data_IF_880043888007
#
_entry.id   IF_880043888007
#
_cell.length_a   1.000
_cell.length_b   1.000
_cell.length_c   1.000
_cell.angle_alpha   90.00
_cell.angle_beta   90.00
_cell.angle_gamma   90.00
#
_symmetry.space_group_name_H-M   'P 1'
#
loop_
_entity.id
_entity.type
_entity.pdbx_description
1 polymer ?
#
# COMPACT_ATOMS: atom_id res chain seq x y z
N UNK A 1 -4.84 17.34 -11.09
CA UNK A 1 -4.64 15.88 -11.46
C UNK A 1 -3.91 14.66 -10.88
N UNK A 2 -4.60 13.55 -10.52
CA UNK A 2 -4.61 12.77 -9.73
C UNK A 2 -4.33 11.49 -10.40
N UNK A 3 -3.36 10.77 -10.70
CA UNK A 3 -2.62 10.07 -11.10
C UNK A 3 -1.63 9.27 -10.92
N UNK A 4 -1.13 7.97 -11.57
CA UNK A 4 -0.20 7.53 -11.15
C UNK A 4 1.12 7.78 -11.58
N UNK A 5 0.96 9.08 -12.42
CA UNK A 5 2.37 9.83 -12.90
C UNK A 5 2.83 11.06 -11.42
N UNK A 6 1.27 11.20 -11.37
CA UNK A 6 1.54 12.14 -10.04
C UNK A 6 1.86 11.71 -8.32
N UNK A 7 1.49 10.79 -8.34
CA UNK A 7 1.99 9.57 -7.35
C UNK A 7 3.64 9.40 -7.21
N UNK A 8 3.88 9.30 -8.42
CA UNK A 8 5.69 8.80 -8.66
C UNK A 8 6.64 9.81 -8.09
N UNK A 9 5.84 11.26 -8.80
CA UNK A 9 6.63 12.49 -8.69
C UNK A 9 6.80 12.84 -7.06
N UNK A 10 5.80 12.38 -6.50
CA UNK A 10 5.77 12.44 -5.00
C UNK A 10 6.54 11.65 -4.48
N UNK A 11 6.55 10.43 -4.87
CA UNK A 11 7.16 9.91 -4.25
C UNK A 11 9.03 10.15 -3.89
N UNK A 12 8.98 9.97 -5.07
CA UNK A 12 10.65 10.48 -6.07
C UNK A 12 10.93 11.91 -5.19
N UNK A 13 10.19 12.80 -4.87
CA UNK A 13 9.91 14.26 -4.44
C UNK A 13 10.72 13.84 -3.08
N UNK A 14 10.03 12.86 -1.89
CA UNK A 14 10.27 12.35 -1.15
C UNK A 14 11.02 11.27 -0.44
N UNK A 15 12.03 10.52 -1.39
CA UNK A 15 12.74 9.75 -1.52
C UNK A 15 14.05 10.44 -1.82
N UNK A 16 14.29 11.16 -2.25
CA UNK A 16 15.57 11.98 -2.82
C UNK A 16 16.62 12.25 -2.04
N UNK A 17 16.16 11.71 -1.06
CA UNK A 17 17.57 12.26 0.09
C UNK A 17 17.86 10.65 0.91
N UNK A 18 17.03 9.98 0.78
CA UNK A 18 17.17 8.20 1.11
C UNK A 18 18.34 7.45 0.33
N UNK A 19 19.08 6.58 0.75
CA UNK A 19 19.91 5.79 0.38
C UNK A 19 19.03 4.63 -0.45
N UNK A 20 17.64 4.38 0.01
CA UNK A 20 17.21 2.97 -0.55
C UNK A 20 16.23 3.50 -1.29
N UNK A 21 15.76 4.96 -1.60
CA UNK A 21 14.90 5.59 -2.43
C UNK A 21 13.23 5.39 -2.01
N UNK A 22 13.91 5.21 -0.75
CA UNK A 22 12.54 5.35 0.25
C UNK A 22 11.63 6.45 0.57
N UNK A 23 10.33 7.22 0.20
CA UNK A 23 10.27 7.87 1.29
C UNK A 23 10.49 7.81 2.48
N UNK A 24 10.40 9.62 3.08
CA UNK A 24 10.49 9.34 4.73
C UNK A 24 9.21 9.10 4.74
N UNK A 25 8.95 8.08 6.21
CA UNK A 25 7.65 7.70 6.96
C UNK A 25 7.08 9.04 7.47
N UNK A 26 7.45 9.91 7.67
CA UNK A 26 6.72 11.19 7.84
C UNK A 26 6.01 11.80 6.62
N UNK A 27 6.40 11.60 5.31
CA UNK A 27 6.14 12.62 4.31
C UNK A 27 4.79 11.34 3.55
N UNK A 28 4.29 10.07 3.97
CA UNK A 28 3.62 9.48 3.87
C UNK A 28 2.57 9.36 4.70
N UNK A 29 1.66 10.47 5.23
CA UNK A 29 0.28 10.97 5.92
C UNK A 29 -0.59 10.31 5.21
N UNK A 30 -1.97 10.21 5.93
CA UNK A 30 -2.88 10.09 5.12
C UNK A 30 -3.95 11.29 4.42
N UNK A 31 -3.53 12.47 4.80
CA UNK A 31 -3.15 13.85 4.32
C UNK A 31 -2.63 13.98 2.99
N UNK A 32 -1.34 13.65 3.02
CA UNK A 32 -0.63 13.81 1.59
C UNK A 32 -0.98 12.94 0.64
N UNK A 33 -1.34 12.00 1.19
CA UNK A 33 -1.82 10.75 -0.05
C UNK A 33 -3.18 10.82 -0.24
N UNK A 34 -4.01 11.59 0.65
CA UNK A 34 -5.67 11.75 0.00
C UNK A 34 -5.82 11.73 -1.18
N UNK A 35 -5.12 12.44 -2.45
CA UNK A 35 -5.32 12.01 -3.45
C UNK A 35 -5.61 10.99 -4.15
N UNK A 36 -4.67 10.40 -3.67
CA UNK A 36 -4.52 8.35 -3.94
C UNK A 36 -5.01 7.35 -3.28
N UNK A 37 -5.63 7.68 -1.45
CA UNK A 37 -5.95 6.67 -0.77
C UNK A 37 -6.76 6.17 -0.90
N UNK A 38 -8.10 6.75 -2.20
CA UNK A 38 -9.08 5.42 -1.98
C UNK A 38 -8.35 4.53 -2.99
N UNK A 39 -7.09 5.17 -3.84
CA UNK A 39 -6.96 3.47 -4.97
C UNK A 39 -5.47 2.66 -4.17
N UNK A 40 -5.20 3.06 -3.40
CA UNK A 40 -3.63 2.72 -3.36
C UNK A 40 -4.52 1.54 -1.79
N UNK A 41 -3.18 0.25 -1.81
CA UNK A 41 -3.71 -0.36 -0.79
C UNK A 41 -2.05 -0.47 0.36
N UNK A 42 -1.81 -0.07 1.34
CA UNK A 42 -0.62 0.62 2.57
C UNK A 42 -0.77 -0.99 2.95
N UNK A 43 0.50 -2.05 2.49
CA UNK A 43 1.38 -3.09 3.35
C UNK A 43 1.63 -2.16 4.60
N UNK A 44 2.31 -3.17 5.70
CA UNK A 44 3.21 -2.81 6.58
C UNK A 44 3.79 -4.70 7.18
N UNK A 45 5.12 -4.71 7.17
CA UNK A 45 5.53 -5.82 7.67
C UNK A 45 5.59 -6.06 8.61
N UNK A 46 5.15 -7.29 9.32
CA UNK A 46 5.29 -7.87 10.64
C UNK A 46 6.23 -9.14 10.91
N UNK A 47 7.15 -8.87 11.83
CA UNK A 47 8.20 -9.49 11.58
C UNK A 47 8.07 -10.76 12.33
N UNK A 48 6.98 -10.98 13.19
CA UNK A 48 6.23 -11.77 14.38
C UNK A 48 6.06 -12.98 13.52
N UNK A 49 5.46 -12.56 12.59
CA UNK A 49 4.48 -13.68 11.58
C UNK A 49 5.15 -14.01 10.40
N UNK A 50 6.21 -12.93 9.64
CA UNK A 50 7.03 -13.23 8.42
C UNK A 50 5.68 -12.83 7.54
N UNK A 51 5.31 -11.76 7.21
CA UNK A 51 4.08 -11.78 6.68
C UNK A 51 3.58 -10.02 6.76
N UNK A 52 2.93 -9.61 5.74
CA UNK A 52 2.55 -8.31 5.74
C UNK A 52 1.06 -7.86 6.12
N UNK A 53 1.02 -7.29 6.95
CA UNK A 53 -0.64 -6.74 7.37
C UNK A 53 -1.25 -6.06 6.25
N UNK A 54 -2.51 -5.45 5.96
CA UNK A 54 -2.95 -5.13 4.82
C UNK A 54 -3.37 -3.74 5.87
N UNK A 55 -2.70 -2.67 5.80
CA UNK A 55 -3.21 -1.62 6.99
C UNK A 55 -4.32 -0.35 6.31
N UNK A 56 -4.29 -0.57 5.33
CA UNK A 56 -5.57 0.17 4.04
C UNK A 56 -5.77 -0.55 3.07
N UNK A 57 -6.61 -1.17 2.80
CA UNK A 57 -7.30 -0.99 1.74
C UNK A 57 -8.28 0.07 0.77
N UNK A 58 -7.65 0.62 -0.52
CA UNK A 58 -8.21 1.70 -0.81
C UNK A 58 -9.72 1.30 -1.06
N UNK A 59 -10.55 2.51 -1.07
CA UNK A 59 -12.09 2.62 -0.96
C UNK A 59 -12.42 1.92 -2.36
N UNK A 60 -11.82 2.37 -3.25
CA UNK A 60 -12.48 2.39 -4.74
C UNK A 60 -11.78 0.94 -5.12
N UNK A 61 -10.55 0.03 -4.65
CA UNK A 61 -10.07 -0.95 -4.69
C UNK A 61 -11.89 -2.22 -4.24
N UNK A 62 -11.99 -1.88 -2.69
CA UNK A 62 -12.95 -1.64 -2.04
C UNK A 62 -14.28 -1.84 -3.23
N UNK A 63 -14.69 -0.48 -3.16
CA UNK A 63 -15.63 -0.67 -3.96
C UNK A 63 -15.81 -1.41 -5.62
N UNK A 64 -14.58 -1.66 -6.40
CA UNK A 64 -14.83 -2.66 -7.15
C UNK A 64 -14.66 -4.05 -7.16
N UNK A 65 -13.70 -4.79 -5.79
CA UNK A 65 -13.91 -5.95 -5.48
C UNK A 65 -14.87 -6.41 -4.88
N UNK A 66 -15.64 -5.63 -4.36
CA UNK A 66 -16.47 -6.01 -3.26
C UNK A 66 -15.86 -6.62 -1.62
N UNK A 67 -14.73 -6.16 -1.72
CA UNK A 67 -14.26 -6.76 -0.58
C UNK A 67 -12.66 -5.79 0.16
N UNK A 68 -12.94 -5.76 1.89
CA UNK A 68 -11.98 -5.18 2.28
C UNK A 68 -11.30 -6.02 3.17
N UNK A 69 -10.14 -5.96 2.59
CA UNK A 69 -8.80 -6.59 3.02
C UNK A 69 -8.07 -5.95 4.45
N UNK A 70 -8.83 -4.62 4.51
CA UNK A 70 -8.08 -4.01 5.79
C UNK A 70 -8.14 -4.86 6.99
N UNK A 71 -6.94 -4.88 7.28
CA UNK A 71 -6.35 -5.27 8.96
C UNK A 71 -6.27 -6.98 8.34
N UNK A 72 -6.44 -7.90 7.75
CA UNK A 72 -5.93 -8.71 7.70
C UNK A 72 -4.37 -9.08 6.94
N UNK A 73 -4.22 -10.05 6.25
CA UNK A 73 -3.11 -10.16 6.26
C UNK A 73 -2.69 -11.10 4.71
N UNK A 74 -1.72 -10.88 3.99
CA UNK A 74 -1.31 -10.68 2.94
C UNK A 74 -1.28 -12.55 2.24
N UNK A 75 -0.68 -13.18 3.41
CA UNK A 75 -1.23 -14.94 3.14
C UNK A 75 -2.44 -15.04 3.32
N UNK A 76 -3.47 -14.69 3.98
CA UNK A 76 -5.10 -15.10 4.26
C UNK A 76 -5.68 -14.31 3.26
N UNK A 77 -5.21 -13.44 2.09
CA UNK A 77 -5.55 -12.86 0.96
C UNK A 77 -5.21 -13.95 -0.42
N UNK A 78 -4.30 -14.21 0.09
CA UNK A 78 -3.58 -15.20 -0.79
C UNK A 78 -3.76 -16.96 -1.39
N UNK A 79 -3.82 -17.16 0.11
CA UNK A 79 -5.48 -18.71 0.30
C UNK A 79 -6.46 -18.22 -0.25
N UNK A 80 -7.21 -16.91 0.13
CA UNK A 80 -8.61 -16.75 -0.37
C UNK A 80 -8.48 -16.68 -1.67
N UNK A 81 -7.56 -16.53 -2.83
CA UNK A 81 -7.68 -16.06 -3.93
C UNK A 81 -6.72 -16.70 -5.01
N UNK A 82 -6.18 -18.28 -4.07
CA UNK A 82 -5.30 -19.28 -4.87
C UNK A 82 -4.49 -18.31 -5.77
N UNK A 83 -3.81 -17.10 -5.05
CA UNK A 83 -2.78 -16.27 -5.61
C UNK A 83 -1.85 -16.21 -4.50
N UNK A 84 -0.38 -15.63 -4.89
CA UNK A 84 1.30 -15.24 -4.44
C UNK A 84 1.60 -13.82 -4.75
N UNK A 85 1.05 -13.26 -3.93
CA UNK A 85 0.87 -11.89 -4.11
C UNK A 85 2.28 -11.62 -2.97
N UNK A 86 2.38 -12.85 -1.80
CA UNK A 86 3.64 -12.39 -0.94
C UNK A 86 4.78 -12.38 -1.49
N UNK A 87 4.85 -13.16 -2.40
CA UNK A 87 6.14 -13.68 -3.25
C UNK A 87 6.51 -12.31 -4.19
N UNK A 88 5.72 -11.32 -4.54
CA UNK A 88 6.24 -10.15 -5.17
C UNK A 88 6.35 -8.57 -3.74
N UNK A 89 6.06 -8.93 -2.89
CA UNK A 89 6.13 -7.97 -1.75
C UNK A 89 7.48 -7.69 -1.22
#
# INVERSE_FOLDING_TARGET
>A
MTGVKELMSFWNDHSAMSDDRLPRADAFTPFSLRPWIGRISVYQYEPEINDFRIRLDGTKTVEMTGQDWTGHTVNALDRYFDTDVGEIL
#
